data_IF_163264705744
#
_entry.id   IF_163264705744
#
_cell.length_a   1.000
_cell.length_b   1.000
_cell.length_c   1.000
_cell.angle_alpha   90.00
_cell.angle_beta   90.00
_cell.angle_gamma   90.00
#
_symmetry.space_group_name_H-M   'P 1'
#
loop_
_entity.id
_entity.type
_entity.pdbx_description
1 polymer ?
#
# COMPACT_ATOMS: atom_id res chain seq x y z
N UNK A 1 9.23 13.32 7.80
CA UNK A 1 8.97 12.05 7.07
C UNK A 1 8.79 11.95 5.95
N UNK A 2 9.59 10.43 5.26
CA UNK A 2 9.59 10.29 3.86
C UNK A 2 8.42 10.23 3.34
N UNK A 3 7.67 10.44 2.02
CA UNK A 3 7.02 10.16 1.05
C UNK A 3 7.12 8.52 1.22
N UNK A 4 5.51 8.49 0.18
CA UNK A 4 5.71 6.50 -0.04
C UNK A 4 6.98 5.95 -0.48
N UNK A 5 6.79 4.82 -0.73
CA UNK A 5 8.43 4.40 -1.35
C UNK A 5 8.21 2.46 -1.50
N UNK A 6 8.70 2.53 -2.67
CA UNK A 6 9.03 1.03 -3.32
C UNK A 6 10.25 0.62 -2.52
N UNK A 7 9.69 -0.15 -1.77
CA UNK A 7 10.92 -0.38 -0.64
C UNK A 7 12.02 -2.15 -1.20
N UNK A 8 10.60 -2.90 -1.61
CA UNK A 8 11.18 -4.12 -3.33
C UNK A 8 10.43 -4.30 -4.23
N UNK A 9 10.71 -4.79 -5.19
CA UNK A 9 9.68 -5.36 -6.53
C UNK A 9 10.41 -6.77 -6.50
N UNK A 10 9.41 -7.58 -6.20
CA UNK A 10 9.92 -9.17 -6.18
C UNK A 10 8.99 -9.60 -7.54
N UNK A 11 9.35 -10.86 -7.89
CA UNK A 11 9.23 -12.00 -8.70
C UNK A 11 7.71 -12.08 -9.55
N UNK A 12 6.86 -12.05 -8.51
CA UNK A 12 5.28 -12.04 -8.22
C UNK A 12 4.06 -10.81 -8.47
N UNK A 13 5.46 -9.49 -8.74
CA UNK A 13 4.16 -8.04 -8.98
C UNK A 13 3.80 -8.38 -10.46
N UNK A 14 2.54 -8.33 -10.74
CA UNK A 14 2.32 -8.40 -12.08
C UNK A 14 2.05 -6.90 -12.80
N UNK A 15 2.18 -5.81 -11.53
CA UNK A 15 1.99 -4.75 -12.39
C UNK A 15 0.15 -4.25 -11.40
N UNK A 16 -0.24 -3.28 -10.66
CA UNK A 16 -1.53 -3.35 -10.26
C UNK A 16 -3.10 -3.61 -11.29
N UNK A 17 -2.53 -3.47 -12.39
CA UNK A 17 -4.35 -3.75 -13.01
C UNK A 17 -3.90 -5.09 -13.31
N UNK A 18 -3.41 -5.68 -13.15
CA UNK A 18 -3.13 -7.30 -13.08
C UNK A 18 -3.76 -7.46 -11.79
N UNK A 19 -3.33 -7.11 -10.87
CA UNK A 19 -4.19 -7.63 -9.39
C UNK A 19 -5.69 -8.37 -9.44
N UNK A 20 -5.85 -9.24 -8.84
CA UNK A 20 -7.10 -9.52 -9.10
C UNK A 20 -7.98 -9.58 -7.92
N UNK A 21 -7.19 -10.03 -6.84
CA UNK A 21 -7.44 -10.02 -5.55
C UNK A 21 -7.00 -9.10 -4.58
N UNK A 22 -7.97 -8.58 -3.52
CA UNK A 22 -7.55 -7.81 -2.64
C UNK A 22 -7.80 -8.22 -1.24
N UNK A 23 -6.49 -8.15 -0.33
CA UNK A 23 -6.69 -9.19 0.98
C UNK A 23 -6.67 -7.46 1.84
N UNK A 24 -7.56 -7.38 2.60
CA UNK A 24 -7.40 -6.06 3.33
C UNK A 24 -7.18 -6.68 5.02
N UNK A 25 -6.70 -5.77 5.57
CA UNK A 25 -6.27 -5.88 7.23
C UNK A 25 -5.93 -4.53 7.68
N UNK A 26 -7.05 -4.52 8.53
CA UNK A 26 -6.55 -3.05 9.54
C UNK A 26 -7.85 -3.01 10.18
N UNK A 27 -8.23 -1.14 10.76
CA UNK A 27 -9.45 -0.96 11.29
C UNK A 27 -10.58 -0.39 10.83
N UNK A 28 -10.83 0.85 11.49
CA UNK A 28 -11.90 1.99 11.17
C UNK A 28 -11.87 2.61 9.67
N UNK A 29 -10.69 2.80 9.28
CA UNK A 29 -10.20 3.14 7.90
C UNK A 29 -10.52 2.62 6.87
N UNK A 30 -10.39 1.29 6.89
CA UNK A 30 -10.00 0.57 5.56
C UNK A 30 -11.79 -0.16 5.70
N UNK A 31 -12.36 -0.96 6.98
CA UNK A 31 -13.13 -1.69 6.69
C UNK A 31 -14.67 -1.20 6.26
N UNK A 32 -15.31 -2.16 5.16
CA UNK A 32 -16.38 -2.21 4.55
C UNK A 32 -17.65 -2.96 5.46
N UNK A 33 -17.40 -3.76 6.41
CA UNK A 33 -18.31 -4.29 6.95
C UNK A 33 -18.36 -5.82 6.58
N UNK A 34 -17.48 -6.32 6.00
CA UNK A 34 -17.50 -8.37 5.94
C UNK A 34 -17.01 -8.86 6.77
N UNK A 35 -17.63 -9.77 6.91
CA UNK A 35 -17.22 -10.90 7.51
C UNK A 35 -17.33 -12.36 7.14
N UNK A 36 -16.53 -13.09 7.70
CA UNK A 36 -16.45 -14.50 6.69
C UNK A 36 -18.00 -15.81 6.84
N UNK A 37 -18.79 -15.07 7.68
CA UNK A 37 -20.66 -15.29 7.41
C UNK A 37 -21.48 -14.74 6.44
N UNK A 38 -20.69 -13.60 5.68
CA UNK A 38 -21.16 -12.82 4.74
C UNK A 38 -21.27 -13.61 3.01
N UNK A 39 -21.98 -13.26 2.22
CA UNK A 39 -21.64 -13.90 0.56
C UNK A 39 -20.09 -13.51 0.62
N UNK A 40 -19.89 -14.42 -0.45
CA UNK A 40 -18.40 -14.21 -0.12
C UNK A 40 -17.96 -13.51 -1.55
N UNK A 41 -17.24 -12.24 -1.99
CA UNK A 41 -17.25 -11.44 -3.06
C UNK A 41 -16.94 -12.36 -4.46
N UNK A 42 -17.88 -11.55 -5.39
CA UNK A 42 -17.55 -12.30 -6.60
C UNK A 42 -17.69 -10.58 -7.62
N UNK A 43 -17.74 -11.22 -8.65
CA UNK A 43 -17.49 -10.12 -9.86
C UNK A 43 -18.74 -8.80 -9.58
N UNK A 44 -19.99 -9.63 -9.46
CA UNK A 44 -21.33 -8.74 -9.55
C UNK A 44 -21.43 -8.21 -8.32
N UNK A 45 -21.07 -8.67 -7.04
CA UNK A 45 -20.70 -7.74 -5.95
C UNK A 45 -19.32 -8.00 -5.00
N UNK A 46 -18.07 -6.92 -5.54
CA UNK A 46 -17.29 -7.08 -5.38
C UNK A 46 -16.47 -7.20 -3.81
N UNK A 47 -17.15 -6.69 -2.67
CA UNK A 47 -17.01 -6.48 -1.60
C UNK A 47 -17.59 -7.81 -0.32
N UNK A 48 -18.26 -8.43 -1.05
CA UNK A 48 -19.33 -9.34 -0.64
C UNK A 48 -20.48 -8.37 0.00
N UNK A 49 -20.45 -7.55 0.43
CA UNK A 49 -21.52 -6.22 1.07
C UNK A 49 -22.19 -5.34 0.20
N UNK A 50 -23.59 -5.15 1.04
CA UNK A 50 -24.27 -4.07 -0.24
C UNK A 50 -23.31 -2.77 -0.60
N UNK A 51 -22.76 -2.38 -1.73
CA UNK A 51 -21.89 -0.90 -1.99
C UNK A 51 -22.71 0.00 -0.86
N UNK A 52 -21.86 1.04 0.01
CA UNK A 52 -21.02 0.86 -0.47
C UNK A 52 -19.84 0.12 1.20
N UNK A 53 -20.73 -0.80 1.51
CA UNK A 53 -20.54 -1.07 2.43
C UNK A 53 -20.72 -0.19 4.31
N UNK A 54 -20.52 -1.03 5.39
CA UNK A 54 -20.18 -0.18 6.81
C UNK A 54 -18.82 0.45 6.63
N UNK A 55 -19.04 2.07 6.63
CA UNK A 55 -17.67 2.42 6.90
C UNK A 55 -17.67 3.13 8.23
N UNK A 56 -16.31 3.95 8.41
CA UNK A 56 -16.71 4.87 9.32
C UNK A 56 -16.42 6.51 9.12
N UNK A 57 -16.93 6.87 7.76
CA UNK A 57 -17.04 8.21 7.28
C UNK A 57 -18.64 8.54 7.57
N UNK A 58 -19.31 9.05 6.46
CA UNK A 58 -20.46 9.99 6.30
C UNK A 58 -21.20 8.77 5.53
N UNK A 59 -22.69 8.70 6.19
CA UNK A 59 -23.68 7.41 5.89
C UNK A 59 -24.47 7.56 4.01
N UNK A 60 -24.09 6.10 4.03
CA UNK A 60 -23.73 5.77 2.58
C UNK A 60 -23.04 6.32 1.55
N UNK A 61 -21.73 6.13 2.32
CA UNK A 61 -20.75 7.33 1.46
C UNK A 61 -18.88 5.74 1.59
N UNK A 62 -18.41 6.05 0.40
CA UNK A 62 -17.36 5.02 0.59
C UNK A 62 -15.98 5.31 1.71
N UNK A 63 -15.01 4.76 1.77
CA UNK A 63 -13.96 4.67 2.33
C UNK A 63 -12.62 4.49 0.73
N UNK A 64 -11.48 4.40 1.21
CA UNK A 64 -10.75 4.14 -0.08
C UNK A 64 -10.97 3.17 -0.80
N UNK A 65 -11.15 1.87 -0.03
CA UNK A 65 -11.44 0.83 -0.57
C UNK A 65 -12.09 0.70 -1.79
N UNK A 66 -13.67 1.29 -1.31
CA UNK A 66 -14.91 1.55 -1.98
C UNK A 66 -14.74 2.43 -3.37
N UNK A 67 -13.35 3.69 -3.01
CA UNK A 67 -13.33 4.49 -3.97
C UNK A 67 -12.10 3.90 -5.17
N UNK A 68 -11.25 2.80 -4.64
CA UNK A 68 -10.16 2.01 -4.79
C UNK A 68 -11.19 0.87 -6.47
N UNK A 69 -11.70 0.19 -5.73
CA UNK A 69 -12.67 -0.88 -6.53
C UNK A 69 -13.14 0.45 -7.63
N UNK A 70 -13.92 1.34 -7.32
CA UNK A 70 -14.91 1.84 -8.50
C UNK A 70 -13.68 2.38 -9.83
N UNK A 71 -12.91 3.13 -9.13
CA UNK A 71 -12.21 3.56 -9.90
C UNK A 71 -10.91 2.71 -10.58
N UNK A 72 -10.78 1.29 -10.39
CA UNK A 72 -9.92 0.54 -11.14
C UNK A 72 -11.24 -0.41 -12.56
N UNK A 73 -12.79 -0.56 -11.83
CA UNK A 73 -13.57 -1.25 -12.36
C UNK A 73 -13.39 0.36 -13.73
N UNK A 74 -13.45 1.76 -13.29
CA UNK A 74 -13.94 2.52 -14.41
C UNK A 74 -12.42 2.70 -15.70
N UNK A 75 -11.45 2.61 -15.02
CA UNK A 75 -9.93 2.16 -15.93
C UNK A 75 -10.07 0.84 -16.30
N UNK A 76 -9.46 -0.42 -15.91
CA UNK A 76 -9.74 -1.63 -16.50
C UNK A 76 -11.22 -2.48 -16.98
N UNK A 77 -12.29 -1.94 -16.55
CA UNK A 77 -13.46 -2.92 -17.15
C UNK A 77 -13.58 -3.89 -16.06
N UNK A 78 -12.20 -3.93 -15.09
CA UNK A 78 -12.58 -5.74 -14.33
C UNK A 78 -12.79 -5.45 -12.81
N UNK A 79 -12.91 -6.66 -12.13
CA UNK A 79 -13.48 -6.38 -10.73
C UNK A 79 -12.57 -6.78 -10.04
N UNK A 80 -11.72 -5.99 -9.07
CA UNK A 80 -11.15 -6.63 -8.17
C UNK A 80 -11.30 -7.01 -6.96
N UNK A 81 -11.63 -8.27 -6.97
CA UNK A 81 -12.56 -8.87 -5.56
C UNK A 81 -11.71 -8.43 -4.23
N UNK A 82 -12.47 -8.24 -3.55
CA UNK A 82 -12.01 -7.66 -2.38
C UNK A 82 -11.94 -8.83 -0.73
N UNK A 83 -11.39 -9.46 -0.54
CA UNK A 83 -11.81 -9.65 1.43
C UNK A 83 -11.24 -8.62 1.95
N UNK A 84 -11.98 -8.45 2.97
CA UNK A 84 -11.76 -7.56 3.72
C UNK A 84 -11.92 -7.52 5.24
N UNK A 85 -10.80 -8.18 5.91
CA UNK A 85 -10.93 -8.72 7.10
C UNK A 85 -10.87 -7.05 8.06
N UNK A 86 -10.79 -6.10 8.11
CA UNK A 86 -10.45 -5.11 8.70
C UNK A 86 -12.14 -4.62 9.61
N UNK A 87 -11.45 -4.17 11.01
CA UNK A 87 -12.65 -4.17 11.88
C UNK A 87 -12.44 -3.23 12.31
N UNK A 88 -13.29 -1.87 13.03
CA UNK A 88 -13.25 -0.61 13.39
C UNK A 88 -12.46 -0.93 14.78
N UNK A 89 -11.78 -0.17 15.52
CA UNK A 89 -11.47 -0.42 16.83
C UNK A 89 -10.29 -1.27 16.57
N UNK A 90 -9.93 -1.78 15.78
CA UNK A 90 -8.43 -2.75 16.31
C UNK A 90 -7.39 -1.88 16.16
N UNK A 91 -6.78 -2.78 16.78
CA UNK A 91 -4.86 -2.43 17.07
C UNK A 91 -4.48 -3.69 16.75
N UNK A 92 -3.01 -3.40 16.60
CA UNK A 92 -2.14 -5.04 15.64
C UNK A 92 -2.59 -6.36 16.81
N UNK A 93 -3.52 -6.22 17.80
CA UNK A 93 -3.86 -7.20 18.67
C UNK A 93 -5.24 -7.51 17.71
N UNK A 94 -6.06 -6.81 17.35
CA UNK A 94 -6.90 -7.15 16.77
C UNK A 94 -6.59 -7.45 15.43
N UNK A 95 -5.91 -6.87 14.93
CA UNK A 95 -5.15 -7.72 13.62
C UNK A 95 -5.31 -9.35 13.71
N UNK A 96 -4.38 -9.97 14.93
CA UNK A 96 -4.16 -10.87 15.11
C UNK A 96 -5.31 -11.86 14.66
N UNK A 97 -6.37 -11.44 15.27
CA UNK A 97 -7.70 -12.48 14.81
C UNK A 97 -7.77 -12.65 13.36
N UNK A 98 -7.61 -11.00 12.86
CA UNK A 98 -8.06 -11.22 11.50
C UNK A 98 -7.61 -11.87 10.43
N UNK A 99 -5.62 -11.98 10.53
CA UNK A 99 -5.31 -12.88 10.04
C UNK A 99 -5.01 -14.54 10.30
N UNK A 100 -4.86 -14.55 11.76
CA UNK A 100 -5.07 -16.28 12.44
C UNK A 100 -5.95 -17.16 12.21
N UNK A 101 -7.46 -16.10 12.45
CA UNK A 101 -8.59 -16.80 13.06
C UNK A 101 -9.21 -16.52 11.74
N UNK A 102 -9.34 -15.54 11.16
CA UNK A 102 -10.00 -15.40 10.05
C UNK A 102 -9.57 -15.72 8.41
N UNK A 103 -8.70 -15.06 8.27
CA UNK A 103 -7.77 -15.54 6.88
C UNK A 103 -7.47 -16.36 6.75
N UNK A 104 -6.29 -17.04 7.07
CA UNK A 104 -5.72 -18.32 7.28
C UNK A 104 -6.93 -19.48 7.28
N UNK A 105 -8.15 -19.27 7.79
CA UNK A 105 -8.91 -20.26 8.43
C UNK A 105 -10.05 -20.17 7.05
N UNK A 106 -10.24 -18.98 6.12
CA UNK A 106 -10.95 -18.65 4.90
C UNK A 106 -9.97 -18.84 3.77
N UNK A 107 -10.13 -17.53 3.02
CA UNK A 107 -9.64 -17.63 1.66
C UNK A 107 -7.95 -18.08 1.84
N UNK A 108 -7.17 -18.14 3.11
CA UNK A 108 -5.89 -18.50 3.38
C UNK A 108 -5.95 -20.05 2.60
N UNK A 109 -6.65 -21.04 2.96
CA UNK A 109 -7.42 -21.97 2.65
C UNK A 109 -7.35 -22.06 0.63
N UNK A 110 -7.50 -21.10 -0.02
CA UNK A 110 -7.73 -20.80 -1.67
C UNK A 110 -8.74 -21.71 -1.87
N UNK A 111 -10.49 -21.58 -1.22
CA UNK A 111 -11.78 -22.60 -1.72
C UNK A 111 -11.46 -21.95 -3.22
N UNK A 112 -12.10 -22.88 -4.04
CA UNK A 112 -12.80 -22.59 -5.20
C UNK A 112 -13.12 -21.47 -5.78
N UNK A 113 -13.74 -20.88 -5.12
CA UNK A 113 -14.89 -19.74 -5.01
C UNK A 113 -13.60 -18.16 -4.59
N UNK A 114 -12.32 -18.98 -4.16
CA UNK A 114 -11.55 -17.74 -4.59
C UNK A 114 -9.77 -17.94 -4.75
N UNK A 115 -9.39 -18.67 -5.93
CA UNK A 115 -8.66 -19.41 -5.85
C UNK A 115 -7.58 -18.40 -6.03
N UNK A 116 -7.00 -17.38 -5.34
CA UNK A 116 -5.65 -16.72 -5.07
C UNK A 116 -4.39 -17.38 -5.07
N UNK A 117 -3.63 -16.07 -6.06
CA UNK A 117 -2.17 -16.53 -6.45
C UNK A 117 -1.28 -15.43 -5.90
N UNK A 118 -0.19 -15.96 -5.43
CA UNK A 118 1.18 -14.87 -5.26
C UNK A 118 1.13 -13.57 -6.58
N UNK A 119 0.43 -14.17 -7.85
CA UNK A 119 0.93 -13.32 -8.83
C UNK A 119 -0.29 -12.44 -9.74
N UNK A 120 -1.70 -12.65 -8.32
CA UNK A 120 -2.86 -11.88 -9.20
C UNK A 120 -3.02 -11.74 -7.60
N UNK A 121 -2.50 -11.23 -6.44
CA UNK A 121 -2.83 -10.99 -5.17
C UNK A 121 -1.92 -9.61 -4.24
N UNK A 122 -2.96 -8.86 -3.66
CA UNK A 122 -2.17 -8.04 -3.17
C UNK A 122 -3.00 -7.32 -1.42
N UNK A 123 -1.60 -7.62 -0.51
CA UNK A 123 -1.98 -7.81 0.71
C UNK A 123 -1.59 -6.40 1.47
N UNK A 124 -3.07 -6.08 2.02
CA UNK A 124 -2.75 -4.79 2.72
C UNK A 124 -2.79 -4.85 3.94
N UNK A 125 -2.22 -3.96 4.61
CA UNK A 125 -2.15 -4.01 5.90
C UNK A 125 -2.28 -2.00 6.23
N UNK A 126 -3.40 -1.73 7.06
CA UNK A 126 -3.25 0.08 7.30
C UNK A 126 -3.74 -0.27 8.67
N UNK A 127 -2.99 -0.28 9.91
CA UNK A 127 -3.12 -0.55 11.07
C UNK A 127 -2.43 0.41 11.85
N UNK A 128 -2.43 0.29 13.04
CA UNK A 128 -1.88 1.53 14.08
C UNK A 128 -2.26 2.67 14.80
N UNK A 129 -3.61 2.98 13.92
CA UNK A 129 -4.64 4.35 14.89
C UNK A 129 -4.80 4.36 16.07
N UNK A 130 -5.32 3.20 16.09
CA UNK A 130 -5.94 2.89 17.59
C UNK A 130 -4.66 2.73 18.35
N UNK A 131 -3.56 1.40 18.02
CA UNK A 131 -2.60 1.78 18.58
C UNK A 131 -1.78 2.62 19.36
N UNK A 132 -1.59 4.05 18.36
CA UNK A 132 -1.10 5.28 18.90
C UNK A 132 -2.54 6.36 19.79
N UNK A 133 -3.35 5.36 20.02
CA UNK A 133 -4.44 6.29 20.61
C UNK A 133 -4.25 5.71 21.53
N UNK A 134 -4.01 4.49 21.92
CA UNK A 134 -4.28 3.98 23.55
C UNK A 134 -2.67 4.04 23.64
N UNK A 135 -1.80 4.48 23.28
CA UNK A 135 -0.57 3.95 23.48
C UNK A 135 0.14 2.71 23.88
N UNK A 136 1.27 2.69 24.25
CA UNK A 136 1.44 0.72 24.29
C UNK A 136 3.52 0.85 24.13
N UNK A 137 4.13 -0.10 24.04
CA UNK A 137 5.22 -0.04 23.85
C UNK A 137 5.12 -1.02 22.13
N UNK A 138 5.56 0.11 21.26
CA UNK A 138 5.56 0.13 19.84
C UNK A 138 6.49 -0.49 19.02
N UNK A 139 7.95 -1.33 19.45
CA UNK A 139 8.35 -1.80 19.10
C UNK A 139 7.98 -3.77 19.16
N UNK A 140 7.07 -3.57 20.50
CA UNK A 140 6.35 -4.94 20.47
C UNK A 140 5.35 -5.13 19.39
N UNK A 141 4.93 -3.88 19.42
CA UNK A 141 3.09 -3.94 18.35
C UNK A 141 4.09 -3.98 17.35
N UNK A 142 5.07 -3.66 16.53
CA UNK A 142 5.50 -3.63 15.20
C UNK A 142 5.92 -5.07 15.09
N UNK A 143 6.84 -5.30 16.00
CA UNK A 143 7.00 -6.67 16.03
C UNK A 143 5.79 -8.08 15.63
N UNK A 144 4.81 -7.78 16.68
CA UNK A 144 3.56 -9.00 16.31
C UNK A 144 2.95 -8.44 15.19
N UNK A 145 3.07 -7.36 14.07
CA UNK A 145 2.78 -6.72 12.75
C UNK A 145 3.55 -7.73 12.23
N UNK A 146 4.86 -7.81 11.91
CA UNK A 146 5.84 -7.87 11.07
C UNK A 146 5.48 -9.60 11.21
N UNK A 147 5.32 -10.30 12.39
CA UNK A 147 4.90 -11.58 12.74
C UNK A 147 4.03 -12.46 12.27
N UNK A 148 3.23 -10.92 12.02
CA UNK A 148 1.58 -11.57 10.62
C UNK A 148 1.91 -11.30 9.36
N UNK A 149 2.80 -10.65 9.38
CA UNK A 149 3.21 -11.05 8.05
C UNK A 149 3.61 -11.94 7.09
N UNK A 150 4.94 -12.53 8.35
CA UNK A 150 5.56 -13.49 8.14
C UNK A 150 4.39 -14.75 7.96
N UNK A 151 3.57 -14.64 9.14
CA UNK A 151 1.94 -15.64 8.49
C UNK A 151 1.23 -15.59 7.28
N UNK A 152 1.37 -14.62 6.57
CA UNK A 152 0.57 -13.65 5.50
C UNK A 152 1.88 -14.80 4.36
N UNK A 153 3.01 -14.60 4.65
CA UNK A 153 4.18 -15.21 3.41
C UNK A 153 4.30 -16.37 3.85
N UNK A 154 4.33 -17.42 4.15
CA UNK A 154 4.23 -18.64 4.36
C UNK A 154 2.61 -19.31 4.11
N UNK A 155 1.89 -18.26 4.22
CA UNK A 155 0.27 -18.46 3.70
C UNK A 155 0.46 -18.50 2.00
N UNK A 156 1.53 -17.95 1.22
CA UNK A 156 1.68 -17.51 0.28
C UNK A 156 1.74 -16.24 -0.28
N UNK A 157 1.23 -15.54 0.23
CA UNK A 157 1.28 -13.96 0.35
C UNK A 157 2.92 -13.37 -0.71
N UNK A 158 2.70 -12.51 -1.63
CA UNK A 158 4.41 -12.10 -2.04
C UNK A 158 4.14 -10.60 -2.53
N UNK A 159 2.56 -9.89 -2.17
CA UNK A 159 2.93 -8.41 -2.64
C UNK A 159 1.94 -8.12 -1.74
N UNK A 160 3.16 -7.42 -0.69
CA UNK A 160 2.25 -6.72 0.68
C UNK A 160 2.48 -4.99 0.09
N UNK A 161 1.49 -4.04 1.02
CA UNK A 161 1.34 -2.90 0.70
C UNK A 161 1.13 -2.53 2.37
N UNK A 162 2.00 -2.03 3.03
CA UNK A 162 1.74 -1.41 4.21
C UNK A 162 1.31 0.19 4.29
N UNK A 163 0.24 0.44 4.22
CA UNK A 163 -0.18 1.87 4.87
C UNK A 163 0.20 2.80 6.07
N UNK A 164 1.14 4.13 6.49
CA UNK A 164 1.34 4.45 7.48
C UNK A 164 0.14 5.57 7.97
N UNK A 165 0.24 5.68 9.32
CA UNK A 165 -0.69 6.20 9.90
C UNK A 165 -0.65 7.77 9.81
N UNK A 166 -1.73 8.26 9.21
CA UNK A 166 -1.91 9.38 9.22
C UNK A 166 -2.01 10.37 10.31
N UNK A 167 -1.82 11.99 9.93
CA UNK A 167 -1.40 12.78 11.15
C UNK A 167 -2.60 12.95 12.31
N UNK A 168 -2.74 11.70 13.22
CA UNK A 168 -3.43 11.57 14.03
C UNK A 168 -3.75 13.53 15.11
N UNK A 169 -2.02 13.25 15.29
CA UNK A 169 -1.90 14.94 16.31
C UNK A 169 -2.76 15.77 15.64
N UNK A 170 -3.07 15.82 14.14
CA UNK A 170 -3.92 17.03 13.20
C UNK A 170 -5.56 16.75 13.95
N UNK A 171 -6.15 15.43 13.84
CA UNK A 171 -7.01 15.34 14.29
C UNK A 171 -7.46 16.17 14.87
N UNK A 172 -9.51 16.49 15.14
CA UNK A 172 -10.42 16.93 16.14
C UNK A 172 -10.23 16.76 17.28
N UNK A 173 -10.03 15.01 17.37
CA UNK A 173 -9.53 14.54 18.63
C UNK A 173 -8.37 14.27 19.88
N UNK A 174 -7.51 14.79 19.15
CA UNK A 174 -6.18 15.63 19.39
C UNK A 174 -6.40 16.52 20.45
N UNK A 175 -5.74 16.71 21.87
CA UNK A 175 -5.77 17.20 22.95
C UNK A 175 -5.40 18.56 22.61
N UNK A 176 -5.80 20.00 23.12
CA UNK A 176 -4.96 21.15 22.63
C UNK A 176 -3.20 21.16 23.08
N UNK A 177 -2.71 19.97 23.75
CA UNK A 177 -1.39 19.83 24.04
C UNK A 177 -0.88 19.06 23.08
N UNK A 178 -1.40 18.35 22.50
CA UNK A 178 -0.74 17.75 21.23
C UNK A 178 -1.12 18.40 20.10
N UNK A 179 -2.28 19.53 19.71
CA UNK A 179 -1.76 20.11 18.73
C UNK A 179 -1.03 21.35 18.97
N UNK A 180 -0.66 21.86 20.07
CA UNK A 180 0.24 23.25 20.17
C UNK A 180 1.46 22.60 20.19
N UNK A 181 1.68 21.71 19.71
CA UNK A 181 3.14 21.44 19.49
C UNK A 181 3.72 21.22 18.40
N UNK A 182 4.92 22.31 17.81
CA UNK A 182 5.32 22.28 16.24
C UNK A 182 5.44 20.45 15.90
N UNK A 183 4.98 20.81 14.20
CA UNK A 183 5.33 19.92 13.36
C UNK A 183 6.69 19.63 13.67
N UNK A 184 6.58 18.47 13.81
CA UNK A 184 8.26 17.02 13.90
C UNK A 184 8.56 17.17 15.33
N UNK A 185 7.66 17.27 16.35
CA UNK A 185 7.57 16.61 17.98
C UNK A 185 7.15 15.16 17.74
N UNK A 186 7.68 14.40 18.83
CA UNK A 186 7.80 12.92 18.72
C UNK A 186 6.26 12.50 18.77
N UNK A 187 5.60 12.48 18.30
CA UNK A 187 3.73 12.16 18.04
C UNK A 187 3.72 10.69 18.08
N UNK A 188 3.08 9.98 18.69
CA UNK A 188 2.67 8.45 18.74
C UNK A 188 2.91 8.13 17.03
N UNK A 189 2.14 8.82 16.32
CA UNK A 189 2.07 8.64 14.84
C UNK A 189 3.29 8.52 13.89
N UNK A 190 4.45 9.66 14.69
CA UNK A 190 5.83 9.78 13.81
C UNK A 190 6.89 8.56 14.62
N UNK A 191 6.17 7.75 15.81
CA UNK A 191 7.36 7.04 15.93
C UNK A 191 6.96 5.42 15.01
N UNK A 192 5.29 5.52 15.02
CA UNK A 192 4.78 4.19 14.66
C UNK A 192 5.34 4.10 13.52
N UNK A 193 4.98 5.39 12.42
CA UNK A 193 5.44 5.55 10.88
C UNK A 193 6.70 4.91 10.97
N UNK A 194 8.07 5.34 11.81
CA UNK A 194 8.98 5.75 12.08
C UNK A 194 9.51 3.76 11.95
N UNK A 195 9.25 2.91 12.99
CA UNK A 195 9.20 2.17 12.79
C UNK A 195 8.74 0.84 11.80
N UNK A 196 7.43 1.04 11.64
CA UNK A 196 6.99 0.79 10.55
C UNK A 196 7.61 0.62 9.21
N UNK A 197 8.28 2.03 8.80
CA UNK A 197 9.15 2.02 7.56
C UNK A 197 10.71 0.91 7.80
N UNK A 198 11.09 0.91 9.30
CA UNK A 198 12.14 0.33 9.14
C UNK A 198 11.78 -1.08 9.38
N UNK A 199 10.81 -1.67 9.67
CA UNK A 199 10.62 -3.28 10.25
C UNK A 199 9.94 -3.63 8.52
N UNK A 200 9.31 -3.03 7.93
CA UNK A 200 9.29 -3.29 6.79
C UNK A 200 10.06 -3.29 5.45
N UNK A 201 11.65 -2.03 6.01
CA UNK A 201 12.40 -2.56 5.11
C UNK A 201 13.16 -3.91 4.99
N UNK A 202 13.39 -4.11 6.61
CA UNK A 202 14.06 -5.21 7.01
C UNK A 202 13.33 -6.54 6.22
N UNK A 203 12.02 -6.65 6.49
CA UNK A 203 11.00 -7.55 5.97
C UNK A 203 11.39 -7.98 4.15
N UNK A 204 11.56 -6.74 3.31
CA UNK A 204 11.47 -6.83 2.19
C UNK A 204 12.93 -7.69 1.94
N UNK A 205 14.09 -6.96 2.87
CA UNK A 205 15.80 -8.17 2.96
C UNK A 205 15.33 -8.79 3.39
N UNK A 206 14.82 -9.21 3.72
CA UNK A 206 14.56 -10.83 4.53
C UNK A 206 14.01 -11.83 3.51
N UNK A 207 13.15 -11.17 2.56
CA UNK A 207 12.54 -11.90 1.40
C UNK A 207 13.15 -11.70 -0.05
N UNK A 208 14.10 -11.20 -0.39
CA UNK A 208 15.11 -10.38 -1.18
C UNK A 208 14.28 -11.19 -2.59
N UNK A 209 13.95 -10.39 -3.23
CA UNK A 209 13.34 -10.71 -4.69
C UNK A 209 12.31 -11.73 -5.20
N UNK A 210 11.36 -12.20 -3.57
CA UNK A 210 10.26 -12.73 -4.16
C UNK A 210 9.29 -11.84 -3.83
N UNK A 211 9.67 -10.57 -2.76
CA UNK A 211 8.73 -10.03 -2.27
C UNK A 211 8.34 -8.87 -3.13
N UNK A 212 7.42 -8.54 -3.17
CA UNK A 212 6.99 -6.81 -3.67
C UNK A 212 6.99 -6.08 -2.24
N UNK A 213 7.54 -5.26 -1.75
CA UNK A 213 6.94 -4.54 -0.62
C UNK A 213 6.85 -3.35 -0.40
N UNK A 214 5.46 -2.63 -0.83
CA UNK A 214 5.12 -1.09 -0.80
C UNK A 214 4.84 -0.14 0.34
N UNK A 215 5.41 0.65 0.51
CA UNK A 215 5.01 1.42 1.85
C UNK A 215 4.15 2.71 1.23
N UNK A 216 2.97 2.75 1.64
CA UNK A 216 2.51 3.81 1.06
C UNK A 216 2.18 5.06 2.58
N UNK A 217 2.37 6.37 2.40
CA UNK A 217 2.15 7.38 3.41
C UNK A 217 0.76 8.26 2.94
N UNK A 218 0.32 7.89 3.80
CA UNK A 218 -1.69 8.14 4.24
C UNK A 218 -0.91 9.92 5.00
N UNK A 219 0.06 9.25 6.04
CA UNK A 219 0.52 10.63 6.66
C UNK A 219 1.09 11.74 5.72
N UNK A 220 1.82 11.68 4.89
CA UNK A 220 2.32 12.73 3.60
C UNK A 220 0.82 12.99 3.03
N UNK A 221 0.04 12.51 2.90
CA UNK A 221 -1.55 12.70 1.63
C UNK A 221 -1.89 13.66 2.87
N UNK A 222 -2.61 13.10 3.93
CA UNK A 222 -3.11 14.09 4.91
C UNK A 222 -2.57 15.54 5.21
N UNK A 223 -1.30 15.36 5.13
CA UNK A 223 -0.32 16.19 5.98
C UNK A 223 -0.71 17.48 4.60
N UNK A 224 -0.36 17.11 3.15
CA UNK A 224 -0.70 18.28 2.32
C UNK A 224 -2.18 18.92 2.17
N UNK A 225 -3.15 17.78 2.34
CA UNK A 225 -4.67 18.27 2.31
C UNK A 225 -4.56 19.50 3.48
N UNK A 226 -4.41 18.76 4.44
CA UNK A 226 -4.38 19.74 5.96
C UNK A 226 -3.91 21.00 5.59
N UNK A 227 -2.50 20.95 4.72
CA UNK A 227 -1.78 22.70 4.82
C UNK A 227 -2.48 23.20 3.62
N UNK A 228 -2.60 22.27 2.47
CA UNK A 228 -3.45 23.35 1.57
C UNK A 228 -4.64 22.56 0.73
N UNK A 229 -5.76 22.71 1.77
CA UNK A 229 -7.23 22.37 1.75
C UNK A 229 -7.24 23.10 0.05
N UNK A 230 -7.36 23.67 -0.49
CA UNK A 230 -7.74 24.62 -1.66
C UNK A 230 -6.96 23.79 -2.74
N UNK A 231 -5.72 23.47 -2.81
CA UNK A 231 -5.43 22.78 -4.13
C UNK A 231 -6.09 21.14 -3.52
N UNK A 232 -6.53 21.09 -2.96
CA UNK A 232 -7.19 19.16 -2.93
C UNK A 232 -9.00 19.53 -3.20
N UNK A 233 -9.11 20.44 -3.62
CA UNK A 233 -10.69 20.59 -3.68
C UNK A 233 -11.78 21.22 -2.38
N UNK A 234 -11.41 21.47 -1.28
CA UNK A 234 -11.95 21.80 -0.31
C UNK A 234 -11.80 23.76 0.06
N UNK A 235 -12.92 24.24 0.65
CA UNK A 235 -12.51 25.72 0.84
C UNK A 235 -11.20 26.31 1.65
N UNK A 236 -10.77 25.36 2.83
CA UNK A 236 -9.82 25.77 3.79
C UNK A 236 -10.11 26.97 5.07
N UNK A 237 -9.32 26.60 5.49
CA UNK A 237 -9.30 27.37 7.42
C UNK A 237 -9.89 26.21 7.85
N UNK A 238 -9.60 27.03 9.10
CA UNK A 238 -10.15 26.06 10.19
C UNK A 238 -11.53 25.39 10.59
N UNK A 239 -12.45 25.92 9.60
CA UNK A 239 -13.82 25.22 9.43
C UNK A 239 -13.72 23.80 8.74
N UNK A 240 -12.47 23.48 7.53
CA UNK A 240 -12.63 22.71 7.59
C UNK A 240 -11.34 21.79 8.01
N UNK A 241 -9.89 22.11 8.40
CA UNK A 241 -8.77 21.30 9.06
C UNK A 241 -8.98 20.83 10.30
N UNK A 242 -10.22 21.29 11.51
CA UNK A 242 -9.92 20.96 12.48
C UNK A 242 -11.78 21.05 13.43
N UNK A 243 -12.25 21.07 12.22
CA UNK A 243 -13.83 21.18 12.28
C UNK A 243 -14.57 19.07 12.38
N UNK A 244 -14.59 18.56 13.33
CA UNK A 244 -15.68 17.28 13.63
C UNK A 244 -17.24 17.77 12.95
N UNK A 245 -17.31 16.82 11.56
CA UNK A 245 -18.78 17.11 10.97
C UNK A 245 -18.08 17.95 9.71
N UNK A 246 -16.73 17.79 9.39
CA UNK A 246 -16.42 19.39 8.55
C UNK A 246 -16.60 18.76 6.92
N UNK A 247 -15.75 18.84 6.53
CA UNK A 247 -15.59 18.67 5.04
C UNK A 247 -14.18 17.63 4.37
N UNK A 248 -13.20 17.85 6.09
CA UNK A 248 -12.09 16.98 6.06
C UNK A 248 -12.05 15.87 7.03
N UNK A 249 -12.90 16.15 7.93
CA UNK A 249 -13.30 15.36 9.60
C UNK A 249 -14.57 14.81 9.32
N UNK A 250 -14.74 13.89 8.85
CA UNK A 250 -16.90 12.96 9.49
C UNK A 250 -16.89 13.24 10.85
N UNK A 251 -15.84 12.87 11.99
CA UNK A 251 -16.18 13.20 13.31
C UNK A 251 -14.80 13.44 13.55
N UNK A 252 -14.62 13.04 15.07
CA UNK A 252 -13.42 13.58 15.61
C UNK A 252 -11.70 13.24 15.38
N UNK A 253 -12.42 11.55 14.61
CA UNK A 253 -10.80 10.90 14.36
C UNK A 253 -11.32 10.93 12.44
N UNK A 254 -12.60 10.62 12.05
CA UNK A 254 -12.50 9.83 10.85
C UNK A 254 -12.47 10.59 9.89
N UNK A 255 -11.95 11.08 8.91
CA UNK A 255 -12.37 11.58 7.26
C UNK A 255 -13.10 11.17 6.82
N UNK A 256 -13.61 11.99 5.86
CA UNK A 256 -14.65 12.30 4.98
C UNK A 256 -14.28 11.02 4.14
N UNK A 257 -15.49 10.78 2.98
CA UNK A 257 -15.43 10.11 2.19
C UNK A 257 -14.26 10.71 0.83
N UNK A 258 -14.65 12.90 0.74
CA UNK A 258 -13.79 12.96 -0.13
C UNK A 258 -12.45 13.06 0.28
N UNK A 259 -12.07 13.02 1.29
CA UNK A 259 -10.48 12.96 1.81
C UNK A 259 -10.38 11.11 1.78
N UNK A 260 -11.01 10.00 1.50
CA UNK A 260 -10.58 9.04 0.95
C UNK A 260 -10.54 8.82 -0.32
N UNK A 261 -11.26 9.98 -0.79
CA UNK A 261 -10.97 9.99 -2.31
C UNK A 261 -9.83 10.49 -2.87
N UNK A 262 -9.29 11.65 -2.25
CA UNK A 262 -7.72 11.85 -2.16
C UNK A 262 -6.89 11.08 -2.03
N UNK A 263 -6.66 9.87 -1.39
CA UNK A 263 -6.24 8.58 -0.28
C UNK A 263 -5.56 7.86 -1.36
N UNK A 264 -7.43 8.05 -1.91
CA UNK A 264 -7.21 6.61 -3.55
C UNK A 264 -6.71 6.97 -4.57
N UNK A 265 -6.81 8.27 -5.33
CA UNK A 265 -6.22 8.93 -5.95
C UNK A 265 -4.61 8.76 -5.84
N UNK A 266 -4.27 9.02 -5.26
CA UNK A 266 -2.43 9.14 -4.99
C UNK A 266 -1.72 7.61 -4.32
N UNK A 267 -2.86 6.82 -4.06
CA UNK A 267 -2.42 5.18 -3.66
C UNK A 267 -2.20 4.86 -5.33
N UNK A 268 -3.22 5.22 -5.66
CA UNK A 268 -3.58 4.45 -7.31
C UNK A 268 -2.03 5.21 -8.00
N UNK A 269 -2.22 6.64 -8.38
CA UNK A 269 -1.14 7.06 -8.97
C UNK A 269 0.48 6.32 -8.53
N UNK A 270 0.53 6.42 -6.75
CA UNK A 270 1.77 5.28 -6.29
C UNK A 270 1.71 4.29 -7.04
N UNK A 271 0.70 3.19 -7.10
CA UNK A 271 0.73 1.79 -7.39
C UNK A 271 0.35 1.95 -8.92
N UNK A 272 0.55 2.73 -9.47
CA UNK A 272 0.69 2.91 -11.24
C UNK A 272 1.89 2.56 -11.73
N UNK A 273 2.51 3.62 -10.53
CA UNK A 273 4.41 3.51 -11.04
C UNK A 273 4.99 2.65 -10.73
N UNK A 274 4.82 1.56 -10.06
CA UNK A 274 5.34 0.67 -9.97
C UNK A 274 5.68 -0.43 -10.89
N UNK A 275 5.99 -0.74 -11.85
CA UNK A 275 6.54 -1.27 -12.85
C UNK A 275 6.53 -3.26 -12.21
N UNK A 276 5.99 -3.37 -13.28
CA UNK A 276 5.55 -5.32 -13.43
C UNK A 276 7.21 -5.97 -13.58
N UNK A 277 7.11 -7.24 -12.87
CA UNK A 277 8.10 -7.57 -12.64
C UNK A 277 8.37 -8.45 -14.35
N UNK A 278 9.55 -8.27 -14.79
CA UNK A 278 10.07 -8.60 -15.82
C UNK A 278 9.89 -10.19 -15.85
N UNK A 279 10.20 -11.24 -14.64
CA UNK A 279 10.44 -12.26 -14.34
C UNK A 279 9.98 -13.55 -15.20
N UNK A 280 8.52 -13.27 -15.39
CA UNK A 280 7.27 -14.24 -15.98
C UNK A 280 6.47 -14.20 -17.28
N UNK A 281 6.60 -12.71 -18.05
CA UNK A 281 6.28 -12.43 -18.77
C UNK A 281 6.87 -12.59 -20.13
N UNK A 282 7.45 -13.06 -20.92
CA UNK A 282 8.76 -13.07 -21.64
C UNK A 282 9.13 -12.17 -22.43
N UNK A 283 10.06 -11.59 -22.52
CA UNK A 283 10.68 -10.74 -23.71
C UNK A 283 10.15 -11.45 -25.23
N UNK A 284 8.84 -10.97 -25.26
CA UNK A 284 8.38 -11.13 -26.75
C UNK A 284 8.92 -9.83 -27.53
N UNK A 285 10.14 -9.67 -28.13
CA UNK A 285 10.50 -8.64 -29.02
C UNK A 285 11.26 -7.30 -28.46
N UNK A 286 12.59 -7.33 -28.81
CA UNK A 286 13.05 -6.00 -28.97
C UNK A 286 14.63 -6.78 -29.24
N UNK A 287 14.49 -6.91 -30.96
CA UNK A 287 15.50 -7.25 -31.58
C UNK A 287 15.79 -5.64 -32.64
N UNK A 288 16.57 -5.02 -32.44
CA UNK A 288 16.98 -4.38 -33.53
C UNK A 288 16.53 -2.42 -32.57
N UNK A 289 17.68 -1.92 -32.36
CA UNK A 289 19.02 -1.86 -33.22
C UNK A 289 19.95 -1.23 -32.86
N UNK A 290 21.48 -2.15 -32.31
CA UNK A 290 22.56 -1.40 -32.16
C UNK A 290 22.84 -0.55 -33.41
N UNK A 291 23.01 0.99 -32.92
CA UNK A 291 23.75 2.07 -33.75
C UNK A 291 25.07 1.68 -34.06
N UNK A 292 25.32 1.04 -35.23
CA UNK A 292 27.30 1.16 -35.52
C UNK A 292 27.36 2.55 -35.60
N UNK A 293 28.17 3.06 -34.74
CA UNK A 293 28.74 3.93 -35.27
C UNK A 293 29.93 4.12 -36.21
N UNK A 294 29.86 4.09 -37.04
CA UNK A 294 30.73 4.21 -38.77
C UNK A 294 32.40 5.30 -38.50
N UNK A 295 33.45 4.20 -38.18
CA UNK A 295 34.62 5.01 -38.50
C UNK A 295 35.49 4.45 -39.50
N UNK A 296 35.88 4.93 -40.95
CA UNK A 296 35.89 4.63 -42.02
C UNK A 296 37.15 4.09 -42.46
N UNK A 297 37.41 2.65 -43.05
CA UNK A 297 38.73 2.67 -44.16
C UNK A 297 39.87 3.80 -44.31
N UNK A 298 40.75 3.45 -44.07
CA UNK A 298 42.15 3.99 -44.79
C UNK A 298 43.08 2.52 -44.56
N UNK A 299 43.13 1.78 -45.56
CA UNK A 299 44.61 2.02 -46.59
C UNK A 299 45.63 0.71 -46.41
N UNK A 300 45.89 -0.05 -47.22
CA UNK A 300 46.97 -0.83 -46.62
C UNK A 300 47.91 -0.36 -47.25
N UNK A 301 49.26 -0.98 -46.95
CA UNK A 301 50.62 -1.37 -47.19
C UNK A 301 51.20 -2.74 -46.66
N UNK A 302 51.81 -2.96 -47.39
CA UNK A 302 52.36 -4.36 -47.43
C UNK A 302 53.57 -4.30 -46.68
N UNK A 303 53.85 -5.70 -45.88
CA UNK A 303 55.22 -6.13 -45.02
C UNK A 303 56.45 -6.12 -45.80
N UNK A 304 57.49 -5.92 -45.06
CA UNK A 304 58.44 -6.85 -45.38
C UNK A 304 59.31 -7.51 -44.13
N UNK A 305 60.01 -8.51 -44.35
CA UNK A 305 60.34 -9.76 -43.05
C UNK A 305 61.73 -9.30 -42.09
N UNK A 306 61.98 -9.76 -41.15
CA UNK A 306 63.21 -10.21 -40.82
C UNK A 306 64.19 -9.41 -40.08
N UNK A 307 64.46 -9.67 -38.13
CA UNK A 307 65.90 -10.21 -38.17
C UNK A 307 65.89 -10.22 -36.67
N UNK A 308 66.41 -11.98 -36.65
CA UNK A 308 66.51 -12.41 -35.53
C UNK A 308 67.54 -11.16 -34.78
N UNK A 309 67.92 -11.54 -33.50
CA UNK A 309 69.05 -11.57 -32.43
C UNK A 309 68.60 -11.93 -31.04
N UNK A 310 69.70 -12.86 -30.65
CA UNK A 310 69.82 -13.67 -29.65
C UNK A 310 70.50 -13.13 -28.57
N UNK A 311 70.54 -13.16 -27.38
CA UNK A 311 71.30 -13.28 -25.94
C UNK A 311 71.00 -12.02 -25.13
N UNK A 312 70.74 -11.89 -23.60
CA UNK A 312 70.88 -12.99 -22.90
C UNK A 312 70.19 -13.08 -21.51
#
# INVERSE_FOLDING_TARGET
>A
MSGSKILQVGAHWPGIDQIKHLVIFGDSYSTVGYDTSMPHPTHKNPLGVVFPGRTYNERDKPNWVGHLIQSYRKKTKSHKLVYDYASGGDTVGGMRRQVENEFVRDVGQRPEWAPWTSDDTLFVSWIGINDCAYGGEFNTQIDTLMQLQETLYTSGARNFLFIDVPPMERSPAASAAVASKTPGFDSATIRWNTLLACSASHFAQAHPGDTTVLLFSAHDVLTRVLDDPRAHGFRGGSADTSKAGGRIWSDRLHVTSAVHGVVTRELQSFLDAVQASESKYGSGTAAGKRRRTWFGLLGGIKLPARLRTRSA
#
